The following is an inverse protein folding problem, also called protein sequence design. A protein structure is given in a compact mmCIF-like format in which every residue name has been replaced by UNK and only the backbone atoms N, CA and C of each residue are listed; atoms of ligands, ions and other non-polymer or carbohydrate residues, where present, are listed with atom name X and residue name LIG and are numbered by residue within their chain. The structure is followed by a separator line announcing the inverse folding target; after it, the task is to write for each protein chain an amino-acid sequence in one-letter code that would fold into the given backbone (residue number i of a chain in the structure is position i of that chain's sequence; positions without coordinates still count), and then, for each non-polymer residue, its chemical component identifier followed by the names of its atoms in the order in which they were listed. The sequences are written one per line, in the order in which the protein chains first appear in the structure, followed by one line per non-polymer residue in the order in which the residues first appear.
data_IF_733968494660
#
_entry.id   IF_733968494660
#
_cell.length_a   1.000
_cell.length_b   1.000
_cell.length_c   1.000
_cell.angle_alpha   90.00
_cell.angle_beta   90.00
_cell.angle_gamma   90.00
#
_symmetry.space_group_name_H-M   'P 1'
#
loop_
_entity.id
_entity.type
_entity.pdbx_description
1 polymer ?
#
# COMPACT_ATOMS: atom_id res chain seq x y z
N UNK A 1 -8.41 22.31 -7.47
CA UNK A 1 -9.08 21.24 -6.86
C UNK A 1 -8.07 20.79 -6.18
N UNK A 2 -7.63 19.58 -5.04
CA UNK A 2 -5.89 19.58 -4.69
C UNK A 2 -6.53 18.27 -4.91
N UNK A 3 -5.31 17.53 -5.83
CA UNK A 3 -5.17 16.26 -6.10
C UNK A 3 -4.07 15.55 -4.94
N UNK A 4 -4.65 14.35 -4.88
CA UNK A 4 -3.86 13.18 -3.75
C UNK A 4 -3.98 11.71 -4.60
N UNK A 5 -2.40 11.27 -5.09
CA UNK A 5 -2.40 10.08 -5.76
C UNK A 5 -1.83 8.91 -4.69
N UNK A 6 -2.39 7.57 -4.06
CA UNK A 6 -1.66 6.75 -4.11
C UNK A 6 -1.35 5.82 -4.36
N UNK A 7 0.03 5.04 -4.11
CA UNK A 7 0.42 3.77 -4.73
C UNK A 7 0.37 3.23 -3.75
N UNK A 8 -0.21 1.77 -4.22
CA UNK A 8 -0.30 0.90 -3.44
C UNK A 8 0.18 -0.34 -4.42
N UNK A 9 1.44 -0.94 -3.50
CA UNK A 9 2.22 -2.35 -4.22
C UNK A 9 0.85 -3.39 -5.08
N UNK A 10 0.06 -3.31 -3.70
CA UNK A 10 -0.59 -4.85 -3.91
C UNK A 10 -2.27 -4.00 -3.67
N UNK A 11 -3.24 -4.77 -3.68
CA UNK A 11 -4.60 -5.08 -3.26
C UNK A 11 -4.99 -4.87 -2.16
N UNK A 12 -4.60 -3.83 -1.33
CA UNK A 12 -5.48 -3.45 0.11
C UNK A 12 -3.65 -2.70 0.64
N UNK A 13 -2.43 -2.74 0.32
CA UNK A 13 -1.76 -2.09 0.90
C UNK A 13 -2.15 -0.28 1.84
N UNK A 14 -2.61 0.09 0.48
CA UNK A 14 -2.84 1.75 0.69
C UNK A 14 -4.03 1.89 1.59
N UNK A 15 -4.83 0.47 1.63
CA UNK A 15 -5.89 0.59 2.67
C UNK A 15 -5.75 0.48 4.30
N UNK A 16 -4.53 -0.42 4.78
CA UNK A 16 -3.94 -0.82 5.51
C UNK A 16 -3.13 0.44 6.41
N UNK A 17 -2.16 1.05 5.11
CA UNK A 17 -1.27 1.94 5.36
C UNK A 17 -1.81 3.09 5.97
N UNK A 18 -2.51 3.96 4.60
CA UNK A 18 -3.13 5.00 4.39
C UNK A 18 -4.51 5.60 4.36
N UNK A 19 -5.36 4.63 4.87
CA UNK A 19 -6.89 4.97 4.61
C UNK A 19 -7.50 5.81 5.71
N UNK A 20 -6.44 6.21 6.61
CA UNK A 20 -7.36 7.37 7.66
C UNK A 20 -6.50 8.64 6.90
N UNK A 21 -5.56 8.98 6.09
CA UNK A 21 -5.34 9.79 5.61
C UNK A 21 -6.55 10.06 4.33
N UNK A 22 -6.48 8.95 3.47
CA UNK A 22 -7.38 8.93 2.48
C UNK A 22 -8.51 9.15 2.87
N UNK A 23 -9.14 8.77 3.41
CA UNK A 23 -10.70 9.45 4.13
C UNK A 23 -10.07 11.00 4.55
N UNK A 24 -9.73 11.35 5.12
CA UNK A 24 -9.21 12.87 5.84
C UNK A 24 -9.24 13.69 4.70
N UNK A 25 -8.65 13.80 3.53
CA UNK A 25 -9.13 14.30 2.28
C UNK A 25 -9.89 14.47 1.54
N UNK A 26 -10.61 12.98 1.65
CA UNK A 26 -11.82 12.76 0.38
C UNK A 26 -12.66 14.59 1.44
N UNK A 27 -12.57 13.75 2.91
CA UNK A 27 -13.62 15.07 3.53
C UNK A 27 -13.34 16.45 3.71
N UNK A 28 -11.77 16.29 2.96
CA UNK A 28 -11.84 17.61 2.87
C UNK A 28 -11.98 18.01 1.02
N UNK A 29 -12.04 17.09 0.39
CA UNK A 29 -12.59 17.84 -0.82
C UNK A 29 -11.56 17.99 -2.13
N UNK A 30 -11.00 16.66 -1.31
CA UNK A 30 -9.45 16.47 -2.69
C UNK A 30 -10.11 15.35 -3.43
N UNK A 31 -9.57 15.80 -4.61
CA UNK A 31 -9.57 14.37 -5.50
C UNK A 31 -8.43 13.33 -5.29
N UNK A 32 -9.33 12.23 -5.08
CA UNK A 32 -8.12 11.19 -4.55
C UNK A 32 -8.06 9.87 -5.77
N UNK A 33 -7.08 9.82 -6.51
CA UNK A 33 -6.78 8.99 -7.09
C UNK A 33 -5.91 7.32 -6.61
N UNK A 34 -6.30 6.23 -6.44
CA UNK A 34 -5.71 4.85 -6.37
C UNK A 34 -4.90 3.89 -7.40
N UNK A 35 -3.70 4.07 -7.41
CA UNK A 35 -3.02 2.99 -8.04
C UNK A 35 -2.38 2.51 -7.65
N UNK A 36 -3.17 0.38 -7.89
CA UNK A 36 -2.35 -0.58 -7.70
C UNK A 36 -1.39 -1.05 -8.62
N UNK A 37 -0.21 -1.64 -8.16
CA UNK A 37 0.53 -1.97 -9.05
C UNK A 37 0.34 -3.27 -9.44
N UNK A 38 0.86 -4.19 -8.65
CA UNK A 38 0.64 -5.66 -8.75
C UNK A 38 -0.78 -6.26 -8.97
N UNK A 39 -1.06 -6.18 -9.94
CA UNK A 39 -3.24 -6.55 -9.90
C UNK A 39 -3.46 -7.63 -11.25
N UNK A 40 -2.25 -8.39 -11.87
CA UNK A 40 -2.36 -9.51 -13.20
C UNK A 40 -2.80 -10.10 -12.36
N UNK A 41 -4.07 -10.82 -13.13
CA UNK A 41 -4.13 -12.44 -13.34
C UNK A 41 -3.32 -13.20 -14.07
N UNK A 42 -3.02 -14.60 -13.22
CA UNK A 42 -2.13 -14.95 -13.94
C UNK A 42 -3.14 -16.27 -14.13
N UNK A 43 -3.22 -17.47 -15.51
CA UNK A 43 -4.21 -18.63 -15.43
C UNK A 43 -3.09 -19.31 -14.86
N UNK A 44 -4.00 -20.91 -14.46
CA UNK A 44 -3.18 -21.92 -13.69
C UNK A 44 -1.78 -21.43 -12.79
N UNK A 45 -2.16 -20.88 -11.83
CA UNK A 45 -1.16 -20.78 -10.52
C UNK A 45 -0.78 -21.70 -10.57
N UNK A 46 0.74 -22.11 -10.24
CA UNK A 46 1.66 -23.07 -9.51
C UNK A 46 2.57 -22.89 -8.63
N UNK A 47 2.88 -24.26 -7.57
CA UNK A 47 3.42 -23.62 -7.10
C UNK A 47 3.52 -22.88 -5.40
N UNK A 48 4.27 -21.99 -5.38
CA UNK A 48 4.68 -21.37 -3.80
C UNK A 48 2.96 -20.05 -4.59
N UNK A 49 2.91 -19.38 -5.87
CA UNK A 49 1.96 -18.99 -6.59
C UNK A 49 0.61 -19.34 -6.18
N UNK A 50 0.18 -20.70 -5.78
CA UNK A 50 -1.37 -21.46 -6.04
C UNK A 50 -1.20 -21.70 -4.50
N UNK A 51 0.01 -22.09 -3.54
CA UNK A 51 -0.10 -22.06 -2.69
C UNK A 51 -0.96 -20.65 -1.31
N UNK A 52 -0.35 -19.40 -2.32
CA UNK A 52 -0.67 -18.26 -1.53
C UNK A 52 -1.98 -18.20 -1.37
N UNK A 53 -2.63 -18.46 -2.69
CA UNK A 53 -3.90 -18.34 -2.62
C UNK A 53 -4.67 -19.59 -1.98
N UNK A 54 -4.69 -20.87 -2.12
CA UNK A 54 -5.17 -22.07 -1.41
C UNK A 54 -4.88 -22.09 -0.15
N UNK A 55 -3.84 -21.48 0.74
CA UNK A 55 -3.46 -21.13 1.96
C UNK A 55 -4.97 -20.10 2.66
N UNK A 56 -5.78 -19.53 1.53
CA UNK A 56 -6.65 -18.83 1.99
C UNK A 56 -8.22 -19.20 1.89
N UNK A 57 -7.92 -20.91 1.61
CA UNK A 57 -8.98 -21.86 1.45
C UNK A 57 -9.77 -21.31 -0.25
N UNK A 58 -8.64 -20.29 -1.14
CA UNK A 58 -9.52 -20.32 -2.28
C UNK A 58 -8.83 -21.60 -3.16
N UNK A 59 -9.63 -22.41 -4.27
CA UNK A 59 -9.28 -23.39 -5.17
C UNK A 59 -8.26 -22.70 -6.34
N UNK A 60 -7.90 -23.69 -6.80
CA UNK A 60 -7.17 -23.29 -8.47
C UNK A 60 -8.09 -22.75 -9.37
N UNK A 61 -9.36 -23.12 -9.15
CA UNK A 61 -9.99 -22.82 -10.19
C UNK A 61 -10.29 -21.19 -9.62
N UNK A 62 -10.49 -20.56 -9.00
CA UNK A 62 -10.54 -18.87 -8.86
C UNK A 62 -9.57 -17.85 -8.78
N UNK A 63 -10.11 -17.14 -9.73
CA UNK A 63 -9.11 -16.15 -10.30
C UNK A 63 -9.08 -15.35 -9.34
N UNK A 64 -8.12 -15.39 -8.03
CA UNK A 64 -8.02 -14.83 -7.05
C UNK A 64 -7.69 -13.47 -6.95
N UNK A 65 -7.11 -12.91 -8.61
CA UNK A 65 -6.68 -11.47 -8.66
C UNK A 65 -8.01 -10.79 -9.02
N UNK A 66 -8.95 -11.39 -9.85
CA UNK A 66 -9.96 -10.63 -10.43
C UNK A 66 -10.69 -10.76 -8.98
N UNK A 67 -11.01 -11.63 -7.91
CA UNK A 67 -11.69 -11.44 -6.70
C UNK A 67 -10.81 -10.18 -5.68
N UNK A 68 -9.84 -10.31 -5.63
CA UNK A 68 -9.04 -9.22 -4.37
C UNK A 68 -9.07 -7.58 -5.64
N UNK A 69 -9.30 -7.70 -7.25
CA UNK A 69 -9.95 -6.26 -7.85
C UNK A 69 -11.02 -5.95 -7.34
N UNK A 70 -11.81 -6.75 -7.26
CA UNK A 70 -13.34 -6.58 -6.79
C UNK A 70 -13.55 -5.93 -5.01
N UNK A 71 -12.94 -6.56 -4.47
CA UNK A 71 -12.33 -6.29 -3.03
C UNK A 71 -12.14 -4.87 -3.53
N UNK A 72 -10.68 -4.65 -3.93
CA UNK A 72 -10.06 -3.14 -3.79
C UNK A 72 -11.25 -1.75 -4.06
N UNK A 73 -12.16 -2.26 -5.35
CA UNK A 73 -13.04 -1.58 -6.02
C UNK A 73 -13.84 -1.59 -4.86
N UNK A 74 -14.44 -2.11 -4.16
CA UNK A 74 -15.45 -2.33 -3.05
C UNK A 74 -14.61 -1.36 -2.18
N UNK A 75 -13.43 -1.25 -1.29
CA UNK A 75 -13.15 -0.17 -0.96
C UNK A 75 -13.02 0.95 -1.43
N UNK A 76 -12.36 1.27 -2.58
CA UNK A 76 -12.66 2.87 -3.25
C UNK A 76 -14.00 3.31 -3.33
N UNK A 77 -15.15 2.33 -3.55
CA UNK A 77 -16.69 3.01 -3.35
C UNK A 77 -16.78 3.13 -1.74
N UNK A 78 -16.25 2.25 -0.68
CA UNK A 78 -16.53 3.04 0.29
C UNK A 78 -16.14 3.93 0.84
N UNK A 79 -14.87 4.78 0.44
CA UNK A 79 -13.66 5.39 0.65
C UNK A 79 -14.39 6.93 0.25
N UNK A 80 -15.11 7.08 -1.26
CA UNK A 80 -15.31 7.67 -2.46
C UNK A 80 -13.85 7.88 -2.76
N UNK A 81 -12.95 7.00 -3.16
CA UNK A 81 -11.98 7.19 -4.49
C UNK A 81 -12.56 7.74 -5.81
N UNK A 82 -11.93 8.64 -6.35
CA UNK A 82 -12.68 9.26 -7.74
C UNK A 82 -11.28 7.89 -8.60
N UNK A 83 -10.63 8.26 -8.62
CA UNK A 83 -9.51 7.31 -9.96
C UNK A 83 -9.12 5.91 -8.97
N UNK A 84 -9.76 4.82 -9.98
CA UNK A 84 -9.05 3.79 -9.76
C UNK A 84 -8.38 2.84 -10.54
N UNK A 85 -7.13 2.72 -10.74
CA UNK A 85 -6.43 2.22 -11.90
C UNK A 85 -5.78 1.31 -11.13
N UNK A 86 -5.82 -0.05 -12.03
CA UNK A 86 -5.23 -1.56 -12.17
C UNK A 86 -3.80 -1.50 -12.83
N UNK A 87 -2.57 -1.68 -12.04
CA UNK A 87 -1.57 -1.22 -13.21
C UNK A 87 -1.11 -2.79 -13.92
N UNK A 88 -2.06 -3.68 -13.39
CA UNK A 88 -1.66 -5.60 -14.70
C UNK A 88 -0.73 -5.41 -14.53
N UNK A 89 0.45 -5.38 -13.49
CA UNK A 89 1.50 -6.40 -12.98
C UNK A 89 1.16 -7.43 -12.49
N UNK A 90 2.30 -8.97 -12.11
CA UNK A 90 2.14 -9.31 -11.53
C UNK A 90 2.63 -9.83 -10.50
N UNK A 91 2.35 -10.06 -9.12
CA UNK A 91 2.80 -9.89 -8.07
C UNK A 91 4.35 -11.27 -7.83
N UNK A 92 5.00 -11.29 -7.23
CA UNK A 92 6.34 -11.62 -7.25
C UNK A 92 6.38 -13.14 -7.01
N UNK A 93 5.22 -13.96 -6.92
CA UNK A 93 5.35 -15.50 -6.55
C UNK A 93 5.42 -16.08 -8.26
N UNK A 94 4.44 -15.05 -8.95
CA UNK A 94 4.63 -15.39 -10.21
C UNK A 94 5.81 -14.88 -11.44
N UNK A 95 6.48 -14.44 -10.77
CA UNK A 95 8.09 -13.95 -11.07
C UNK A 95 9.04 -14.67 -10.51
N UNK A 96 9.05 -15.88 -9.99
CA UNK A 96 10.54 -16.68 -9.84
C UNK A 96 10.65 -16.40 -8.52
N UNK A 97 10.26 -15.93 -7.47
CA UNK A 97 10.11 -16.15 -6.00
C UNK A 97 9.07 -17.00 -5.75
N UNK A 98 9.91 -18.07 -5.47
CA UNK A 98 8.88 -19.50 -4.68
C UNK A 98 9.08 -19.91 -3.46
N UNK A 99 8.95 -18.64 -2.54
CA UNK A 99 8.70 -19.36 -1.05
C UNK A 99 8.83 -18.01 -0.52
N UNK A 100 8.07 -17.86 1.06
CA UNK A 100 8.00 -16.35 1.68
C UNK A 100 9.24 -15.90 1.90
N UNK A 101 10.39 -16.81 1.73
CA UNK A 101 11.74 -16.11 2.63
C UNK A 101 12.52 -15.54 1.20
N UNK A 102 12.31 -16.05 -0.12
CA UNK A 102 12.73 -15.32 -1.06
C UNK A 102 11.94 -14.10 -1.21
N UNK A 103 10.68 -13.96 -1.03
CA UNK A 103 9.88 -12.68 -0.90
C UNK A 103 10.31 -11.67 0.06
N UNK A 104 11.39 -11.65 0.80
CA UNK A 104 11.39 -10.95 2.15
C UNK A 104 13.26 -10.90 2.10
N UNK A 105 13.63 -11.34 0.41
CA UNK A 105 15.12 -11.28 0.13
C UNK A 105 15.20 -9.68 -0.83
N UNK A 106 16.68 -9.42 -0.80
CA UNK A 106 16.57 -8.24 -2.05
C UNK A 106 16.35 -8.77 -3.41
N UNK A 107 15.20 -7.79 -3.81
CA UNK A 107 14.79 -7.86 -5.21
C UNK A 107 15.94 -8.99 -6.25
N UNK A 108 15.48 -10.13 -7.11
CA UNK A 108 16.35 -10.68 -7.96
C UNK A 108 17.47 -9.86 -8.99
N UNK A 109 18.61 -9.72 -9.47
CA UNK A 109 19.04 -9.05 -10.49
C UNK A 109 18.72 -9.33 -11.73
N UNK A 110 17.75 -10.34 -12.26
CA UNK A 110 16.68 -10.76 -13.38
C UNK A 110 15.21 -10.06 -13.52
N UNK A 111 15.02 -9.45 -12.40
CA UNK A 111 13.50 -9.07 -11.79
C UNK A 111 13.58 -7.77 -12.27
N UNK A 112 13.47 -7.13 -13.63
CA UNK A 112 13.53 -5.88 -13.85
C UNK A 112 11.95 -5.07 -14.10
N UNK A 113 11.14 -5.54 -13.36
CA UNK A 113 9.75 -4.94 -13.33
C UNK A 113 9.67 -3.70 -12.65
N UNK A 114 11.01 -2.66 -12.04
CA UNK A 114 10.35 -1.49 -11.83
C UNK A 114 9.87 -0.32 -13.13
N UNK A 115 10.93 -0.75 -14.17
CA UNK A 115 10.65 -0.59 -15.22
C UNK A 115 9.08 -0.02 -15.70
N UNK A 116 8.69 -1.64 -15.60
CA UNK A 116 7.39 -1.75 -15.57
C UNK A 116 6.23 -0.82 -14.40
N UNK A 117 6.50 -0.86 -13.33
CA UNK A 117 6.18 0.25 -12.54
C UNK A 117 5.90 1.52 -12.94
N UNK A 118 7.24 2.16 -13.24
CA UNK A 118 7.38 3.46 -13.64
C UNK A 118 6.23 3.26 -14.89
N UNK A 119 6.19 2.83 -15.71
CA UNK A 119 5.35 3.06 -17.41
C UNK A 119 4.13 2.85 -16.95
N UNK A 120 3.58 2.36 -15.44
CA UNK A 120 2.22 2.35 -15.14
C UNK A 120 1.81 3.67 -14.78
N UNK A 121 2.85 4.10 -13.75
CA UNK A 121 2.81 5.31 -12.75
C UNK A 121 2.55 6.66 -14.02
N UNK A 122 3.32 6.42 -14.53
CA UNK A 122 3.66 8.03 -15.98
C UNK A 122 2.27 8.78 -16.50
N UNK A 123 1.38 7.76 -17.04
CA UNK A 123 0.35 8.53 -17.52
C UNK A 123 -0.62 9.20 -16.33
N UNK A 124 -0.86 8.26 -15.24
CA UNK A 124 -1.37 9.16 -14.24
C UNK A 124 -0.75 10.05 -13.29
N UNK A 125 0.56 10.30 -13.30
CA UNK A 125 1.57 11.75 -12.87
C UNK A 125 0.80 12.52 -13.90
N UNK A 126 0.89 12.30 -15.08
CA UNK A 126 1.30 13.29 -16.33
C UNK A 126 -0.59 13.70 -16.55
N UNK A 127 -1.46 12.89 -16.25
CA UNK A 127 -2.88 13.39 -16.44
C UNK A 127 -3.53 14.22 -15.23
N UNK A 128 -3.06 13.60 -13.72
CA UNK A 128 -3.99 14.00 -12.95
C UNK A 128 -2.74 15.16 -12.07
N UNK A 129 -1.48 14.94 -12.19
CA UNK A 129 -0.82 16.31 -11.91
C UNK A 129 -0.88 16.12 -10.34
N UNK A 130 -0.71 15.15 -9.34
CA UNK A 130 -1.06 15.29 -8.26
C UNK A 130 -0.18 16.24 -7.56
N UNK A 131 -0.65 17.02 -6.17
CA UNK A 131 -0.63 17.72 -5.42
C UNK A 131 0.52 17.06 -4.57
N UNK A 132 0.26 15.73 -3.89
CA UNK A 132 0.85 15.15 -3.27
C UNK A 132 0.74 13.25 -3.86
N UNK A 133 1.89 12.74 -3.64
CA UNK A 133 1.99 11.16 -3.75
C UNK A 133 2.34 10.64 -2.27
N UNK A 134 1.67 9.25 -1.67
CA UNK A 134 1.18 8.71 -1.28
C UNK A 134 2.40 6.88 -2.21
N UNK A 135 3.30 6.44 -1.44
CA UNK A 135 4.31 6.01 -1.89
C UNK A 135 4.66 5.01 -0.36
N UNK A 136 5.02 3.48 -0.44
CA UNK A 136 5.30 2.86 0.59
C UNK A 136 6.42 3.26 1.06
N UNK A 137 7.07 2.78 2.19
CA UNK A 137 8.40 2.72 2.20
C UNK A 137 9.36 1.52 2.35
N UNK A 138 8.73 0.44 1.94
CA UNK A 138 8.91 -1.02 1.35
C UNK A 138 9.48 -1.28 3.14
N UNK A 139 8.70 -0.66 4.30
CA UNK A 139 9.11 -1.95 5.78
C UNK A 139 8.58 -3.32 5.41
N UNK A 140 9.50 -3.94 5.67
CA UNK A 140 9.47 -5.43 6.21
C UNK A 140 10.06 -6.17 4.82
N UNK A 141 10.84 -5.65 3.92
CA UNK A 141 11.56 -5.70 2.58
C UNK A 141 11.01 -6.56 1.47
N UNK A 142 9.25 -6.53 1.71
CA UNK A 142 8.52 -7.51 0.48
C UNK A 142 8.98 -6.74 -0.73
N UNK A 143 9.75 -7.50 -1.78
CA UNK A 143 10.42 -7.24 -2.80
C UNK A 143 9.56 -6.45 -4.06
N UNK A 144 8.16 -6.86 -3.70
CA UNK A 144 7.22 -5.99 -4.91
C UNK A 144 7.06 -3.88 -4.49
N UNK A 145 7.25 -4.29 -2.59
CA UNK A 145 7.26 -3.03 -1.83
C UNK A 145 8.38 -2.00 -2.62
N UNK A 146 9.75 -3.00 -2.41
CA UNK A 146 11.47 -2.27 -3.03
C UNK A 146 10.66 -1.87 -3.91
N UNK A 147 10.02 -2.81 -5.43
CA UNK A 147 10.48 -2.64 -6.77
C UNK A 147 9.71 -0.99 -6.34
N UNK A 148 8.48 -0.78 -6.13
CA UNK A 148 7.70 0.16 -6.33
C UNK A 148 8.58 1.44 -5.40
N UNK A 149 8.88 1.48 -4.63
CA UNK A 149 9.88 2.30 -4.27
C UNK A 149 10.86 2.38 -5.02
N UNK A 150 11.68 1.93 -5.83
CA UNK A 150 12.56 1.98 -6.74
C UNK A 150 12.14 2.43 -7.63
N UNK A 151 11.31 2.34 -8.19
CA UNK A 151 10.63 2.96 -9.93
C UNK A 151 10.12 4.12 -9.30
N UNK A 152 10.05 4.65 -8.43
CA UNK A 152 9.91 6.00 -7.84
C UNK A 152 11.00 6.78 -8.04
N UNK A 153 11.89 6.25 -8.36
CA UNK A 153 13.33 7.09 -9.06
C UNK A 153 12.90 7.26 -10.96
N UNK A 154 13.51 8.18 -10.81
CA UNK A 154 13.10 8.85 -12.73
C UNK A 154 11.98 9.25 -12.82
N UNK A 155 10.63 8.64 -12.11
CA UNK A 155 9.33 9.70 -12.60
C UNK A 155 9.45 11.20 -11.98
N UNK A 156 10.36 11.86 -11.87
CA UNK A 156 10.78 13.44 -11.89
C UNK A 156 9.48 14.32 -11.35
N UNK A 157 9.52 13.67 -10.13
CA UNK A 157 8.10 14.05 -9.05
C UNK A 157 8.71 14.92 -8.28
N UNK A 158 8.62 15.97 -7.95
CA UNK A 158 9.16 16.78 -6.88
C UNK A 158 9.61 16.32 -5.49
N UNK A 159 10.38 16.43 -4.81
CA UNK A 159 10.52 15.56 -3.65
C UNK A 159 9.43 16.04 -2.49
N UNK A 160 8.96 17.41 -2.24
CA UNK A 160 8.28 18.35 -1.44
C UNK A 160 6.67 17.45 -1.54
N UNK A 161 6.68 17.09 -2.79
CA UNK A 161 5.24 16.31 -2.84
C UNK A 161 5.09 14.63 -2.76
N UNK A 162 6.10 13.91 -2.35
CA UNK A 162 6.15 12.84 -2.09
C UNK A 162 6.08 12.20 -0.58
N UNK A 163 5.37 11.27 -0.19
CA UNK A 163 5.11 11.24 1.46
C UNK A 163 5.35 9.21 1.21
N UNK A 164 6.29 8.95 2.23
CA UNK A 164 6.13 7.75 1.82
C UNK A 164 5.57 7.19 3.18
N UNK A 165 4.75 6.37 2.97
CA UNK A 165 3.85 5.59 4.22
C UNK A 165 4.55 4.44 5.17
N UNK A 166 4.38 4.20 6.07
CA UNK A 166 4.59 3.17 7.18
C UNK A 166 4.12 2.13 6.37
N UNK A 167 4.75 0.84 5.95
CA UNK A 167 3.95 -0.57 5.64
C UNK A 167 3.28 -1.29 6.64
N UNK A 168 1.55 -1.22 6.17
CA UNK A 168 0.98 -1.68 7.57
C UNK A 168 0.67 -3.71 6.52
N UNK A 169 0.62 -4.46 7.56
CA UNK A 169 0.89 -4.98 9.08
C UNK A 169 2.23 -5.04 9.43
N UNK A 170 3.46 -4.84 8.39
CA UNK A 170 4.87 -5.03 8.56
C UNK A 170 5.58 -4.08 9.72
N UNK A 171 5.21 -2.78 9.59
CA UNK A 171 5.40 -1.85 10.73
C UNK A 171 4.90 -2.33 12.29
N UNK A 172 3.89 -2.79 12.09
CA UNK A 172 3.77 -3.64 13.51
C UNK A 172 4.18 -4.68 13.89
N UNK A 173 4.40 -5.37 13.17
CA UNK A 173 5.20 -6.77 13.30
C UNK A 173 7.15 -6.55 13.15
N UNK A 174 7.10 -5.60 12.50
CA UNK A 174 8.23 -5.28 12.73
C UNK A 174 8.77 -3.74 13.13
N UNK A 175 8.56 -3.42 14.34
CA UNK A 175 8.72 -1.73 14.62
C UNK A 175 10.01 -1.14 14.43
N UNK A 176 10.94 -2.17 14.32
CA UNK A 176 12.12 -1.51 14.33
C UNK A 176 12.92 -1.55 12.65
N UNK A 177 11.92 -1.90 11.97
CA UNK A 177 12.53 -2.29 10.30
C UNK A 177 12.92 0.14 10.04
N UNK A 178 13.88 -0.71 9.03
CA UNK A 178 13.82 0.21 8.28
C UNK A 178 13.58 0.57 6.81
N UNK A 179 13.35 2.37 6.33
CA UNK A 179 12.87 2.12 4.93
C UNK A 179 14.12 1.90 4.38
N UNK A 180 13.32 1.08 3.07
CA UNK A 180 14.27 0.49 1.72
C UNK A 180 15.41 1.91 1.55
N UNK A 181 16.53 1.38 1.12
CA UNK A 181 17.66 2.17 0.36
C UNK A 181 17.39 3.31 -0.45
N UNK A 182 16.37 2.98 -1.23
CA UNK A 182 15.78 3.42 -2.17
C UNK A 182 15.17 4.78 -1.45
N UNK A 183 14.53 5.11 -0.53
CA UNK A 183 13.85 5.96 0.20
C UNK A 183 15.13 7.69 0.85
N UNK A 184 14.43 8.22 0.14
CA UNK A 184 15.73 9.80 -0.17
C UNK A 184 16.10 9.69 1.70
N UNK A 185 17.35 9.89 1.80
CA UNK A 185 17.83 10.31 3.14
C UNK A 185 17.61 11.48 3.64
N UNK A 186 17.47 12.26 5.02
CA UNK A 186 17.09 13.00 5.66
C UNK A 186 15.90 13.60 5.70
N UNK A 187 14.86 12.80 5.02
CA UNK A 187 13.61 12.83 5.38
C UNK A 187 12.96 12.79 6.65
N UNK A 188 12.03 13.88 7.37
CA UNK A 188 11.40 13.96 8.45
C UNK A 188 9.84 13.45 8.76
N UNK A 189 9.22 12.95 9.79
CA UNK A 189 8.67 12.28 10.11
C UNK A 189 7.31 13.27 10.22
N UNK A 190 6.47 13.04 9.53
CA UNK A 190 5.00 13.99 9.33
C UNK A 190 3.65 12.93 9.71
N UNK A 191 3.21 13.46 11.17
CA UNK A 191 1.89 12.81 11.91
C UNK A 191 0.49 13.38 11.44
N UNK A 192 -0.24 12.92 10.64
CA UNK A 192 -1.21 12.92 10.39
C UNK A 192 -2.74 12.61 11.34
N UNK A 193 -3.15 13.64 11.76
CA UNK A 193 -4.46 13.00 12.63
C UNK A 193 -5.79 12.42 11.64
N UNK A 194 -5.76 10.85 12.55
CA UNK A 194 -6.80 10.68 11.39
C UNK A 194 -7.54 10.10 12.69
N UNK A 195 -8.01 10.97 13.80
CA UNK A 195 -8.47 10.33 15.25
C UNK A 195 -10.13 10.01 14.41
N UNK A 196 -10.87 10.96 14.40
CA UNK A 196 -12.11 11.06 13.23
C UNK A 196 -12.01 10.01 12.29
N UNK A 197 -11.00 9.71 11.37
CA UNK A 197 -11.29 8.59 10.23
C UNK A 197 -10.96 7.66 10.82
N UNK A 198 -10.54 7.48 11.62
CA UNK A 198 -9.74 6.01 11.85
C UNK A 198 -11.21 4.78 11.77
N UNK A 199 -12.13 5.38 11.90
CA UNK A 199 -13.61 4.55 11.99
C UNK A 199 -13.88 4.06 10.55
N UNK A 200 -13.57 5.12 9.55
CA UNK A 200 -13.46 4.87 8.35
C UNK A 200 -12.59 4.26 8.03
N UNK A 201 -11.13 3.95 8.49
CA UNK A 201 -10.73 3.26 7.31
C UNK A 201 -10.34 2.17 8.00
N UNK A 202 -11.20 1.94 9.25
CA UNK A 202 -11.53 0.19 9.56
C UNK A 202 -12.66 -0.27 8.48
N UNK A 203 -13.24 0.39 8.40
CA UNK A 203 -14.95 0.28 7.83
C UNK A 203 -14.20 0.11 6.22
N UNK A 204 -12.93 0.82 5.38
CA UNK A 204 -12.72 0.66 4.04
C UNK A 204 -12.10 -0.95 4.62
N UNK A 205 -11.38 -1.33 5.24
CA UNK A 205 -10.54 -2.39 5.30
C UNK A 205 -10.87 -4.09 5.33
N UNK A 206 -12.08 -3.46 5.80
CA UNK A 206 -12.53 -4.65 6.05
C UNK A 206 -13.20 -5.07 4.56
N UNK A 207 -12.73 -5.05 3.62
CA UNK A 207 -13.47 -5.19 2.39
C UNK A 207 -12.50 -5.97 1.64
N UNK A 208 -11.54 -6.04 2.19
CA UNK A 208 -10.62 -7.12 1.59
C UNK A 208 -10.04 -8.24 2.54
N UNK A 209 -11.87 -8.91 2.04
CA UNK A 209 -11.60 -10.19 3.42
C UNK A 209 -10.74 -11.73 3.09
N UNK A 210 -10.34 -11.49 1.59
CA UNK A 210 -8.98 -12.47 1.45
C UNK A 210 -8.12 -12.29 1.98
N UNK A 211 -7.83 -11.28 3.00
CA UNK A 211 -6.82 -10.71 3.15
C UNK A 211 -6.72 -10.87 5.16
N UNK A 212 -7.82 -10.68 5.64
CA UNK A 212 -7.97 -10.50 7.10
C UNK A 212 -8.00 -11.79 7.96
N UNK A 213 -8.10 -12.68 7.11
CA UNK A 213 -7.93 -14.03 7.92
C UNK A 213 -6.14 -14.08 8.44
N UNK A 214 -5.71 -14.27 7.41
CA UNK A 214 -3.91 -14.48 7.53
C UNK A 214 -3.55 -12.98 8.03
N UNK A 215 -3.66 -11.80 7.53
CA UNK A 215 -2.92 -10.48 8.14
C UNK A 215 -3.72 -10.41 9.50
N UNK A 216 -4.46 -10.53 10.28
CA UNK A 216 -4.88 -10.03 10.68
C UNK A 216 -6.19 -11.27 12.31
N UNK A 217 -5.94 -12.69 11.58
CA UNK A 217 -6.31 -13.51 12.40
C UNK A 217 -8.59 -13.01 11.99
N UNK A 218 -9.02 -12.21 11.25
CA UNK A 218 -10.70 -11.55 10.86
C UNK A 218 -10.56 -10.48 11.12
N UNK A 219 -11.99 -10.07 11.04
CA UNK A 219 -12.16 -8.15 10.97
C UNK A 219 -12.28 -7.88 12.66
N UNK A 220 -11.84 -8.68 13.75
CA UNK A 220 -11.97 -7.77 14.82
C UNK A 220 -10.15 -7.90 15.27
N UNK A 221 -9.61 -8.59 14.79
CA UNK A 221 -7.88 -8.72 14.79
C UNK A 221 -8.04 -7.36 14.19
N UNK A 222 -8.15 -7.06 12.88
CA UNK A 222 -7.97 -5.91 11.89
C UNK A 222 -8.48 -4.81 12.58
N UNK A 223 -8.94 -4.55 13.07
CA UNK A 223 -9.98 -3.55 14.00
C UNK A 223 -9.09 -3.14 15.72
N UNK A 224 -8.59 -4.05 15.72
CA UNK A 224 -7.74 -4.00 17.35
C UNK A 224 -6.71 -3.61 16.87
N UNK A 225 -5.59 -4.28 16.26
CA UNK A 225 -4.03 -4.22 15.57
C UNK A 225 -4.36 -2.12 14.89
N UNK A 226 -4.91 -1.90 13.97
CA UNK A 226 -4.77 -1.38 13.74
C UNK A 226 -5.22 0.24 14.19
N UNK A 227 -5.75 -0.29 15.24
CA UNK A 227 -6.09 1.40 16.28
C UNK A 227 -4.90 1.48 17.39
N UNK A 228 -4.34 0.07 17.71
CA UNK A 228 -3.54 -0.01 18.83
C UNK A 228 -2.31 1.32 18.19
N UNK A 229 -1.95 0.43 16.63
CA UNK A 229 -1.06 0.79 15.88
C UNK A 229 -1.24 2.00 15.99
N UNK A 230 -2.12 2.83 15.86
CA UNK A 230 -2.02 4.31 15.44
C UNK A 230 -2.27 5.16 16.40
N UNK A 231 -2.79 4.72 17.13
CA UNK A 231 -2.72 5.30 18.85
C UNK A 231 -1.14 5.61 19.14
N UNK A 232 -0.48 4.09 18.98
CA UNK A 232 1.04 4.46 19.45
C UNK A 232 2.04 5.27 18.46
N UNK A 233 1.22 5.29 17.21
CA UNK A 233 2.13 6.32 16.28
C UNK A 233 2.26 7.77 16.93
N UNK A 234 0.22 8.26 17.07
CA UNK A 234 0.28 9.41 17.68
C UNK A 234 0.83 10.24 19.51
N UNK A 235 0.99 8.48 19.83
CA UNK A 235 1.51 9.07 21.26
C UNK A 235 3.24 9.17 21.34
N UNK A 236 3.86 8.83 20.54
CA UNK A 236 5.26 8.95 20.28
C UNK A 236 5.58 10.11 19.32
N UNK A 237 4.36 11.00 19.08
CA UNK A 237 5.05 12.03 18.39
C UNK A 237 3.97 13.29 19.42
N UNK A 238 3.94 12.96 20.48
CA UNK A 238 3.60 14.03 21.50
C UNK A 238 2.12 14.20 21.15
N UNK A 239 1.00 13.37 20.16
CA UNK A 239 0.06 13.77 19.93
C UNK A 239 -1.29 12.96 20.51
N UNK A 240 -2.56 13.57 20.60
CA UNK A 240 -3.34 12.43 21.45
C UNK A 240 -4.14 11.93 20.17
N UNK A 241 -5.02 10.73 20.55
CA UNK A 241 -5.90 10.59 19.51
C UNK A 241 -5.13 9.02 18.54
N UNK A 242 -5.50 8.96 16.95
CA UNK A 242 -4.80 8.31 16.53
C UNK A 242 -3.85 8.63 15.33
N UNK A 243 -3.11 8.74 14.62
CA UNK A 243 -2.31 8.84 14.07
C UNK A 243 -1.63 8.29 13.05
N UNK A 244 -1.90 8.48 11.42
CA UNK A 244 -0.65 8.10 10.04
C UNK A 244 0.33 8.89 9.94
N UNK A 245 1.78 8.29 9.97
CA UNK A 245 2.97 8.61 10.04
C UNK A 245 3.76 8.32 8.57
N UNK A 246 3.99 9.45 7.77
CA UNK A 246 5.08 9.48 6.89
C UNK A 246 6.20 10.12 6.93
N UNK A 247 6.96 9.65 5.75
CA UNK A 247 8.37 10.44 5.77
C UNK A 247 7.91 11.16 4.45
N UNK A 248 8.76 12.65 4.75
CA UNK A 248 8.16 13.52 3.61
C UNK A 248 9.71 14.77 3.55
N UNK A 249 10.28 15.64 2.74
CA UNK A 249 11.22 16.49 3.13
C UNK A 249 10.29 17.44 4.31
N UNK A 250 10.80 17.89 4.49
CA UNK A 250 10.52 18.63 6.01
C UNK A 250 10.21 20.14 5.47
N UNK A 251 8.83 20.37 6.09
CA UNK A 251 8.21 21.66 5.78
C UNK A 251 9.19 22.96 5.96
N UNK A 252 9.99 24.07 5.34
CA UNK A 252 10.51 24.73 6.10
C UNK A 252 9.50 25.82 6.35
#
# INVERSE_FOLDING_TARGET
MSTALFVSPHLDDVAFSCGGTLAALKAKGWTVALVTVFTRSVPEPKGFALQCQTSKGLGPEVDYMALRRDEDRAFADCMGVDHVVWGDLEEAPHRGYASPEALFQPPRPDDVIEAKVAKCLRPVLWELKPDRVFVPQALGSHVDHVQVVRAMKGLGIPANQVLYYRDTPYAVRQPKAWPDAAVPQGLCPLAVDITEHLPKKVEGCVRYGTQLGFQFGGVDGLARTLTAFHRMEAQARGQTGAAEVFLTEGVS
#
